data_IF_426028422993
#
_entry.id   IF_426028422993
#
_cell.length_a   1.000
_cell.length_b   1.000
_cell.length_c   1.000
_cell.angle_alpha   90.00
_cell.angle_beta   90.00
_cell.angle_gamma   90.00
#
_symmetry.space_group_name_H-M   'P 1'
#
loop_
_entity.id
_entity.type
_entity.pdbx_description
1 polymer ?
#
# COMPACT_ATOMS: atom_id res chain seq x y z
N UNK A 1 3.79 -58.65 62.40
CA UNK A 1 2.94 -57.06 62.57
C UNK A 1 3.56 -56.11 61.74
N UNK A 2 3.22 -55.69 60.62
CA UNK A 2 3.77 -54.63 60.30
C UNK A 2 3.00 -53.33 59.39
N UNK A 3 2.95 -52.34 60.32
CA UNK A 3 1.72 -51.38 59.68
C UNK A 3 2.65 -50.36 59.05
N UNK A 4 2.16 -50.22 57.63
CA UNK A 4 2.66 -49.44 56.67
C UNK A 4 1.74 -48.62 56.75
N UNK A 5 2.25 -47.29 56.87
CA UNK A 5 1.58 -45.59 56.73
C UNK A 5 1.62 -45.38 55.57
N UNK A 6 0.92 -45.10 54.91
CA UNK A 6 0.72 -44.31 53.42
C UNK A 6 0.84 -42.89 53.56
N UNK A 7 1.75 -42.14 53.54
CA UNK A 7 2.20 -40.76 53.62
C UNK A 7 1.22 -40.11 51.87
N UNK A 8 -0.16 -39.52 51.84
CA UNK A 8 -0.85 -39.00 50.70
C UNK A 8 0.10 -37.42 50.51
N UNK A 9 0.75 -37.10 50.03
CA UNK A 9 1.29 -35.72 49.41
C UNK A 9 0.41 -35.33 48.10
N UNK A 10 -0.62 -34.13 49.25
CA UNK A 10 -1.56 -33.74 48.14
C UNK A 10 -0.35 -32.49 47.20
N UNK A 11 -0.38 -32.54 46.18
CA UNK A 11 0.26 -31.63 45.71
C UNK A 11 -0.87 -30.53 45.05
N UNK A 12 -0.23 -29.27 45.68
CA UNK A 12 -1.82 -28.16 45.21
C UNK A 12 -1.42 -27.20 44.05
N UNK A 13 -1.37 -27.86 42.83
CA UNK A 13 -1.21 -27.17 41.64
C UNK A 13 -1.88 -25.47 41.56
N UNK A 14 -0.79 -24.88 41.82
CA UNK A 14 -1.50 -23.10 42.13
C UNK A 14 -1.01 -22.83 40.38
N UNK A 15 -2.50 -22.98 39.70
CA UNK A 15 -2.76 -22.30 38.54
C UNK A 15 -2.86 -20.41 38.98
N UNK A 16 -2.03 -19.91 38.38
CA UNK A 16 -1.97 -19.01 38.54
C UNK A 16 -2.41 -18.36 36.63
N UNK A 17 -3.45 -18.15 36.86
CA UNK A 17 -4.52 -17.55 35.72
C UNK A 17 -3.62 -16.14 35.84
N UNK A 18 -2.65 -15.72 34.83
CA UNK A 18 -2.21 -14.94 34.16
C UNK A 18 -3.27 -14.03 33.39
N UNK A 19 -4.03 -13.12 34.20
CA UNK A 19 -5.27 -12.41 33.42
C UNK A 19 -4.27 -11.42 32.43
N UNK A 20 -3.97 -11.63 31.22
CA UNK A 20 -3.66 -10.53 30.20
C UNK A 20 -4.84 -9.77 30.53
N UNK A 21 -4.62 -8.72 31.23
CA UNK A 21 -5.38 -7.62 30.61
C UNK A 21 -4.55 -6.55 29.45
N UNK A 22 -5.27 -7.03 28.41
CA UNK A 22 -5.12 -6.06 27.49
C UNK A 22 -5.66 -4.62 27.29
N UNK A 23 -4.96 -4.11 27.62
CA UNK A 23 -5.47 -2.29 28.39
C UNK A 23 -5.49 -1.89 26.54
N UNK A 24 -6.83 -1.98 26.50
CA UNK A 24 -7.10 -0.84 24.98
C UNK A 24 -6.06 0.18 25.08
N UNK A 25 -5.39 0.30 24.44
CA UNK A 25 -4.33 1.33 24.51
C UNK A 25 -5.39 2.90 23.92
N UNK A 26 -5.13 3.95 24.84
CA UNK A 26 -5.64 5.06 24.59
C UNK A 26 -5.03 5.60 22.76
N UNK A 27 -5.99 5.81 22.49
CA UNK A 27 -5.79 6.46 21.20
C UNK A 27 -4.83 7.82 20.85
N UNK A 28 -3.48 8.00 19.69
CA UNK A 28 -2.79 9.46 20.50
C UNK A 28 -4.07 10.58 20.81
N UNK A 29 -3.30 11.26 21.41
CA UNK A 29 -3.86 12.76 21.51
C UNK A 29 -3.53 13.79 20.62
N UNK A 30 -2.77 13.44 19.80
CA UNK A 30 -1.70 14.59 18.77
C UNK A 30 -1.45 13.97 17.64
N UNK A 31 -1.46 14.84 16.63
CA UNK A 31 -0.46 13.99 15.62
C UNK A 31 1.05 13.93 16.00
N UNK A 32 1.28 14.79 16.71
CA UNK A 32 2.83 14.46 17.20
C UNK A 32 3.49 12.91 18.16
N UNK A 33 1.74 12.71 18.73
CA UNK A 33 1.76 11.42 19.58
C UNK A 33 2.18 10.28 18.25
N UNK A 34 1.04 10.23 18.11
CA UNK A 34 0.47 9.46 16.03
C UNK A 34 1.94 9.21 15.50
N UNK A 35 2.83 9.77 15.13
CA UNK A 35 3.61 9.87 14.84
C UNK A 35 5.12 9.55 15.52
N UNK A 36 4.84 10.00 16.88
CA UNK A 36 6.23 9.55 17.93
C UNK A 36 5.70 7.85 18.16
N UNK A 37 4.46 7.49 18.29
CA UNK A 37 4.07 5.80 17.95
C UNK A 37 4.44 5.02 17.27
N UNK A 38 4.23 5.35 15.63
CA UNK A 38 4.26 5.36 14.76
C UNK A 38 5.70 4.91 14.55
N UNK A 39 6.66 5.92 14.83
CA UNK A 39 8.42 5.79 15.00
C UNK A 39 8.61 5.16 15.82
N UNK A 40 8.28 4.42 16.93
CA UNK A 40 8.36 3.55 17.72
C UNK A 40 7.62 2.42 16.97
N UNK A 41 7.08 2.08 16.91
CA UNK A 41 6.69 0.37 16.19
C UNK A 41 7.15 0.07 15.10
N UNK A 42 7.70 1.28 13.95
CA UNK A 42 8.50 0.79 13.45
C UNK A 42 9.74 0.32 13.60
N UNK A 43 10.76 0.92 15.09
CA UNK A 43 11.86 0.57 15.18
C UNK A 43 11.63 -0.51 16.02
N UNK A 44 10.78 -1.07 16.72
CA UNK A 44 10.37 -1.93 17.06
C UNK A 44 9.99 -3.50 16.36
N UNK A 45 9.73 -3.13 15.07
CA UNK A 45 9.36 -3.85 14.05
C UNK A 45 7.93 -4.40 14.48
N UNK A 46 7.21 -4.00 15.45
CA UNK A 46 6.00 -4.26 15.80
C UNK A 46 4.88 -3.88 14.55
N UNK A 47 4.48 -4.85 14.08
CA UNK A 47 3.33 -4.69 13.28
C UNK A 47 1.80 -4.26 13.44
N UNK A 48 1.42 -4.98 14.96
CA UNK A 48 0.02 -5.22 15.78
C UNK A 48 -0.02 -3.63 16.15
N UNK A 49 1.78 -2.66 16.65
CA UNK A 49 1.86 -1.77 17.38
C UNK A 49 1.03 -0.89 15.79
N UNK A 50 1.65 -0.99 15.14
CA UNK A 50 1.38 -0.19 13.66
C UNK A 50 -0.23 -0.26 13.27
N UNK A 51 -1.12 -1.48 13.22
CA UNK A 51 -2.35 -1.57 12.80
C UNK A 51 -3.21 -0.60 13.84
N UNK A 52 -2.46 -1.30 15.50
CA UNK A 52 -3.51 -0.28 16.55
C UNK A 52 -3.64 1.09 16.19
N UNK A 53 -2.89 1.85 15.09
CA UNK A 53 -3.04 2.67 14.62
C UNK A 53 -3.85 3.55 13.47
N UNK A 54 -4.30 2.59 13.29
CA UNK A 54 -5.27 2.69 12.03
C UNK A 54 -7.00 2.56 12.84
N UNK A 55 -7.61 3.45 12.28
CA UNK A 55 -9.16 3.54 12.73
C UNK A 55 -9.89 2.54 12.04
N UNK A 56 -9.97 1.26 12.18
CA UNK A 56 -10.69 0.31 11.76
C UNK A 56 -12.11 0.02 11.69
N UNK A 57 -12.75 0.65 12.31
CA UNK A 57 -13.93 1.45 12.47
C UNK A 57 -14.67 1.24 11.06
N UNK A 58 -15.95 0.30 10.70
CA UNK A 58 -16.67 0.08 9.46
C UNK A 58 -15.85 -0.03 8.32
N UNK A 59 -14.46 -0.48 8.70
CA UNK A 59 -13.87 -0.99 7.68
C UNK A 59 -13.84 -2.76 7.02
N UNK A 60 -14.00 -3.16 5.91
CA UNK A 60 -14.35 -4.45 5.62
C UNK A 60 -12.85 -5.28 5.67
N UNK A 61 -13.90 -6.81 5.91
CA UNK A 61 -12.15 -7.70 6.00
C UNK A 61 -10.92 -7.66 4.78
N UNK A 62 -11.13 -7.23 3.51
CA UNK A 62 -10.61 -7.33 2.86
C UNK A 62 -10.04 -6.13 2.64
N UNK A 63 -10.38 -5.10 3.29
CA UNK A 63 -9.22 -3.52 3.00
C UNK A 63 -8.88 -3.78 4.42
N UNK A 64 -9.16 -4.18 5.76
CA UNK A 64 -8.40 -4.33 6.77
C UNK A 64 -6.77 -5.32 6.30
N UNK A 65 -6.96 -6.58 5.39
CA UNK A 65 -5.74 -6.94 4.90
C UNK A 65 -5.07 -6.12 4.03
N UNK A 66 -5.30 -4.86 3.45
CA UNK A 66 -4.29 -4.13 2.84
C UNK A 66 -3.84 -2.97 3.80
N UNK A 67 -4.12 -2.92 5.28
CA UNK A 67 -3.80 -2.05 6.38
C UNK A 67 -2.96 -3.39 7.18
N UNK A 68 -3.07 -4.76 7.32
CA UNK A 68 -2.16 -5.51 7.66
C UNK A 68 -0.65 -5.88 6.46
N UNK A 69 -1.29 -5.55 5.08
CA UNK A 69 0.24 -5.68 4.50
C UNK A 69 0.80 -4.31 4.81
N UNK A 70 0.35 -3.13 4.82
CA UNK A 70 0.72 -2.44 4.55
C UNK A 70 1.44 -2.06 6.40
N UNK A 71 1.02 -2.36 7.40
CA UNK A 71 1.66 -2.49 8.70
C UNK A 71 2.63 -3.24 8.52
N UNK A 72 2.94 -4.33 7.85
CA UNK A 72 4.21 -5.29 7.47
C UNK A 72 4.98 -4.49 7.32
N UNK A 73 5.01 -3.71 5.96
CA UNK A 73 5.95 -3.49 5.12
C UNK A 73 6.71 -2.22 5.93
N UNK A 74 5.91 -1.43 6.21
CA UNK A 74 6.35 -0.52 7.57
C UNK A 74 7.07 -1.15 8.55
N UNK A 75 6.74 -2.19 8.64
CA UNK A 75 7.91 -3.26 10.04
C UNK A 75 9.12 -3.40 9.28
N UNK A 76 8.63 -3.58 8.48
CA UNK A 76 9.97 -4.58 7.80
C UNK A 76 11.21 -3.53 7.10
N UNK A 77 10.60 -2.09 7.04
CA UNK A 77 11.40 -0.83 6.56
C UNK A 77 12.19 -0.52 7.45
N UNK A 78 13.55 -0.32 7.66
CA UNK A 78 14.19 0.67 8.38
C UNK A 78 14.11 2.05 7.90
N UNK A 79 13.32 2.94 8.55
CA UNK A 79 12.70 3.86 8.74
C UNK A 79 14.12 5.04 9.15
N UNK A 80 14.95 5.91 7.87
CA UNK A 80 15.32 6.99 8.64
C UNK A 80 14.95 8.05 9.16
N UNK A 81 14.05 8.39 8.81
CA UNK A 81 13.00 9.66 9.77
C UNK A 81 11.65 9.39 9.58
N UNK A 82 10.94 9.90 10.45
CA UNK A 82 9.50 9.86 10.54
C UNK A 82 8.93 11.16 10.78
N UNK A 83 7.98 12.17 9.98
CA UNK A 83 7.73 13.47 9.80
C UNK A 83 6.13 14.00 9.56
N UNK A 84 5.79 14.72 10.37
CA UNK A 84 4.66 15.32 9.81
C UNK A 84 4.79 16.25 8.57
N UNK A 85 3.51 16.26 7.47
CA UNK A 85 3.53 16.97 6.87
C UNK A 85 2.34 17.62 6.22
N UNK A 86 2.27 18.83 5.76
CA UNK A 86 0.69 19.21 5.85
C UNK A 86 -0.05 18.14 4.56
N UNK A 87 -1.32 17.84 4.19
CA UNK A 87 -2.07 17.58 3.38
C UNK A 87 -2.15 19.01 2.19
N UNK A 88 -1.06 18.23 0.94
CA UNK A 88 -1.58 18.68 -0.35
C UNK A 88 -2.54 18.99 -0.91
N UNK A 89 -3.06 20.36 -1.17
CA UNK A 89 -4.31 20.74 -1.76
C UNK A 89 -4.53 20.04 -3.24
N UNK A 90 -4.18 19.35 -3.34
CA UNK A 90 -4.72 18.58 -4.65
C UNK A 90 -4.82 16.99 -4.30
N UNK A 91 -4.71 16.63 -3.12
CA UNK A 91 -4.59 15.35 -2.51
C UNK A 91 -6.04 14.36 -2.79
N UNK A 92 -6.50 14.15 -3.44
CA UNK A 92 -7.06 13.29 -3.80
C UNK A 92 -8.01 11.49 -3.04
N UNK A 93 -8.48 12.34 -1.71
CA UNK A 93 -8.90 11.26 -0.82
C UNK A 93 -9.82 9.87 -1.24
N UNK A 94 -10.48 10.24 -2.20
CA UNK A 94 -11.59 8.89 -2.63
C UNK A 94 -11.49 9.14 -4.51
N UNK A 95 -11.43 7.45 -4.13
CA UNK A 95 -11.31 6.87 -5.41
C UNK A 95 -12.21 5.65 -5.60
N UNK A 96 -13.32 6.15 -6.87
CA UNK A 96 -13.87 5.64 -7.41
C UNK A 96 -13.61 4.54 -8.78
N UNK A 97 -13.70 2.91 -8.24
CA UNK A 97 -13.18 2.13 -9.00
C UNK A 97 -14.22 1.10 -9.42
N UNK A 98 -14.93 1.11 -10.75
CA UNK A 98 -15.94 0.02 -11.33
C UNK A 98 -17.05 -0.04 -10.63
N UNK A 99 -17.31 1.26 -10.27
CA UNK A 99 -19.02 1.73 -9.22
C UNK A 99 -18.72 1.16 -8.21
N UNK A 100 -17.72 1.48 -7.21
CA UNK A 100 -17.28 1.43 -5.94
C UNK A 100 -16.20 2.77 -5.45
N UNK A 101 -16.57 3.43 -4.55
CA UNK A 101 -15.95 4.09 -3.94
C UNK A 101 -15.32 3.83 -3.00
N UNK A 102 -14.15 4.11 -2.82
CA UNK A 102 -13.22 3.82 -1.80
C UNK A 102 -12.73 5.25 -0.87
N UNK A 103 -13.09 5.45 0.35
CA UNK A 103 -12.63 6.62 0.71
C UNK A 103 -12.47 6.23 2.52
N UNK A 104 -11.95 7.39 2.88
CA UNK A 104 -11.39 7.21 4.44
C UNK A 104 -12.49 7.64 5.78
N UNK A 105 -12.32 6.64 6.21
CA UNK A 105 -13.21 6.42 7.26
C UNK A 105 -13.48 7.51 8.34
N UNK A 106 -12.32 8.63 8.47
CA UNK A 106 -12.25 9.95 9.29
C UNK A 106 -11.54 11.14 8.11
N UNK A 107 -12.05 12.21 8.75
CA UNK A 107 -11.40 13.14 8.12
C UNK A 107 -9.89 13.12 8.39
N UNK A 108 -9.59 13.59 6.60
CA UNK A 108 -7.69 13.42 7.09
C UNK A 108 -7.13 15.12 7.06
N UNK A 109 -6.38 15.32 7.83
CA UNK A 109 -6.05 16.48 8.35
C UNK A 109 -4.36 17.22 7.80
N UNK A 110 -3.88 15.76 7.75
CA UNK A 110 -2.57 15.97 7.38
C UNK A 110 -1.91 14.57 6.82
N UNK A 111 -0.58 14.88 6.61
CA UNK A 111 0.17 13.59 6.57
C UNK A 111 1.53 12.94 7.31
N UNK A 112 1.91 11.74 7.54
CA UNK A 112 3.00 11.03 8.11
C UNK A 112 3.60 10.82 6.78
N UNK A 113 5.18 11.27 6.99
CA UNK A 113 5.96 11.02 5.65
C UNK A 113 7.31 9.91 6.38
N UNK A 114 6.91 8.66 6.09
CA UNK A 114 7.87 7.61 6.02
C UNK A 114 9.01 8.05 5.42
N UNK A 115 10.18 8.01 5.88
CA UNK A 115 11.56 8.59 4.39
C UNK A 115 12.33 6.98 4.67
N UNK A 116 12.70 5.89 4.21
CA UNK A 116 13.61 4.60 3.87
C UNK A 116 14.69 5.46 4.63
N UNK A 117 15.48 4.72 4.82
CA UNK A 117 17.05 4.16 4.99
C UNK A 117 17.52 4.29 3.30
N UNK A 118 16.78 3.66 2.46
CA UNK A 118 16.79 3.26 0.89
C UNK A 118 16.71 4.24 0.42
N UNK A 119 17.62 5.25 -0.72
CA UNK A 119 17.00 7.00 -1.10
C UNK A 119 16.21 6.84 -2.47
N UNK A 120 15.24 7.76 -1.92
CA UNK A 120 14.21 8.19 -2.47
C UNK A 120 13.14 7.15 -2.61
N UNK A 121 13.08 6.63 -1.38
CA UNK A 121 11.79 5.63 -1.06
C UNK A 121 11.32 6.14 0.64
N UNK A 122 9.87 7.42 -0.03
CA UNK A 122 9.12 7.77 0.67
C UNK A 122 7.83 6.97 0.83
N UNK A 123 7.38 6.87 1.77
CA UNK A 123 5.80 6.55 1.90
C UNK A 123 5.42 7.54 2.61
N UNK A 124 4.11 8.43 1.98
CA UNK A 124 3.32 9.18 2.19
C UNK A 124 2.06 8.16 3.24
N UNK A 125 1.71 8.76 4.51
CA UNK A 125 0.01 8.13 5.29
C UNK A 125 -0.33 9.35 5.67
N UNK A 126 -1.74 9.53 5.07
CA UNK A 126 -2.60 10.49 5.35
C UNK A 126 -3.13 9.89 6.86
N UNK A 127 -3.31 11.14 7.61
CA UNK A 127 -3.84 11.10 9.05
C UNK A 127 -4.82 12.08 9.28
N UNK A 128 -6.04 11.79 10.50
CA UNK A 128 -7.24 12.64 10.85
C UNK A 128 -7.42 12.16 11.92
N UNK A 129 -8.45 13.24 12.66
CA UNK A 129 -8.95 12.93 13.40
C UNK A 129 -10.49 12.07 13.85
N UNK A 130 -10.71 11.47 14.97
CA UNK A 130 -11.91 11.28 14.96
C UNK A 130 -12.48 10.94 17.00
N UNK A 131 -13.67 11.23 17.88
CA UNK A 131 -13.44 11.05 19.05
C UNK A 131 -12.33 11.26 19.61
N UNK A 132 -12.02 12.05 19.53
CA UNK A 132 -10.83 13.03 20.41
C UNK A 132 -9.11 12.20 20.13
N UNK A 133 -9.31 11.26 18.94
CA UNK A 133 -7.82 10.45 18.77
C UNK A 133 -7.61 10.78 17.37
N UNK A 134 -6.51 10.70 17.46
CA UNK A 134 -5.41 10.78 15.94
C UNK A 134 -5.72 9.53 15.48
N UNK A 135 -5.78 9.10 14.26
CA UNK A 135 -5.60 7.71 13.46
C UNK A 135 -5.03 8.16 11.97
N UNK A 136 -4.29 6.81 11.42
CA UNK A 136 -4.44 6.47 10.09
C UNK A 136 -6.28 5.92 9.46
N UNK A 137 -6.54 6.97 8.61
CA UNK A 137 -7.70 6.22 8.05
C UNK A 137 -7.66 4.99 7.69
N UNK A 138 -8.51 4.13 8.00
CA UNK A 138 -8.96 2.62 7.42
C UNK A 138 -9.83 3.56 5.75
N UNK A 139 -10.28 2.19 4.90
CA UNK A 139 -10.49 2.70 3.78
C UNK A 139 -12.33 2.24 3.96
N UNK A 140 -12.99 3.09 3.74
CA UNK A 140 -14.18 2.35 3.58
C UNK A 140 -14.55 2.40 2.23
N UNK A 141 -15.65 1.52 1.57
CA UNK A 141 -16.23 1.28 0.38
C UNK A 141 -17.68 1.60 0.21
N UNK A 142 -18.06 1.89 -0.57
CA UNK A 142 -19.47 1.93 -1.00
C UNK A 142 -19.75 1.88 -2.46
N UNK A 143 -20.57 1.00 -2.30
CA UNK A 143 -21.02 0.22 -3.66
C UNK A 143 -22.35 1.42 -4.10
N UNK A 144 -21.97 2.60 -5.31
CA UNK A 144 -23.01 2.86 -5.88
C UNK A 144 -23.78 3.00 -6.87
N UNK A 145 -22.93 1.88 -7.44
CA UNK A 145 -22.99 1.29 -8.97
C UNK A 145 -22.88 -0.27 -9.20
N UNK A 146 -23.91 -1.20 -8.64
CA UNK A 146 -23.81 -2.57 -8.74
C UNK A 146 -23.68 -2.75 -10.29
N UNK A 147 -24.44 -2.49 -10.65
CA UNK A 147 -24.41 -2.97 -12.21
C UNK A 147 -22.84 -2.61 -13.29
N UNK A 148 -21.88 -1.65 -12.54
CA UNK A 148 -21.00 -1.52 -12.91
C UNK A 148 -20.19 -2.80 -13.68
N UNK A 149 -19.18 -2.71 -14.34
CA UNK A 149 -18.25 -4.06 -15.12
C UNK A 149 -17.96 -4.15 -13.64
N UNK A 150 -17.37 -5.16 -12.98
CA UNK A 150 -16.24 -5.12 -12.24
C UNK A 150 -15.04 -4.55 -12.48
N UNK A 151 -14.38 -4.05 -12.20
CA UNK A 151 -12.76 -3.31 -12.50
C UNK A 151 -12.05 -4.29 -12.92
N UNK A 152 -11.16 -4.48 -13.85
CA UNK A 152 -9.97 -5.31 -14.01
C UNK A 152 -8.78 -4.93 -13.32
N UNK A 153 -7.85 -6.16 -13.20
CA UNK A 153 -6.57 -5.86 -12.82
C UNK A 153 -6.08 -5.49 -13.76
N UNK A 154 -5.15 -4.23 -14.06
CA UNK A 154 -4.27 -3.97 -15.17
C UNK A 154 -2.80 -3.62 -14.99
N UNK A 155 -2.35 -4.40 -15.89
CA UNK A 155 -0.80 -4.54 -15.55
C UNK A 155 -0.03 -3.35 -16.61
N UNK A 156 1.02 -2.71 -16.78
CA UNK A 156 1.88 -1.95 -17.34
C UNK A 156 3.37 -2.27 -17.02
N UNK A 157 3.81 -2.92 -17.72
CA UNK A 157 5.17 -3.42 -17.35
C UNK A 157 6.47 -3.00 -18.41
N UNK A 158 7.01 -2.22 -17.82
CA UNK A 158 8.33 -1.98 -18.93
C UNK A 158 9.74 -2.54 -18.13
N UNK A 159 10.09 -3.01 -19.10
CA UNK A 159 11.53 -3.60 -18.46
C UNK A 159 12.67 -3.07 -19.60
N UNK A 160 14.09 -2.20 -18.93
CA UNK A 160 14.43 -1.69 -19.72
C UNK A 160 16.41 -2.64 -19.36
N UNK A 161 17.14 -2.67 -20.21
CA UNK A 161 18.57 -3.14 -20.70
C UNK A 161 19.04 -2.30 -20.75
N UNK A 162 19.93 -1.98 -19.92
CA UNK A 162 21.03 -1.06 -20.44
C UNK A 162 22.64 -1.50 -19.79
N UNK A 163 23.60 -1.56 -21.19
CA UNK A 163 24.92 -1.62 -20.66
C UNK A 163 25.83 -0.78 -19.93
N UNK A 164 24.96 0.41 -19.24
CA UNK A 164 25.65 1.54 -18.85
C UNK A 164 24.51 2.50 -18.20
N UNK A 165 24.70 2.44 -16.68
CA UNK A 165 24.08 3.92 -16.08
C UNK A 165 22.52 3.98 -15.86
N UNK A 166 21.85 4.33 -14.92
CA UNK A 166 19.97 4.61 -15.44
C UNK A 166 19.94 5.40 -16.21
N UNK A 167 19.08 4.89 -17.09
CA UNK A 167 18.26 5.31 -18.46
C UNK A 167 16.96 6.06 -17.85
N UNK A 168 16.65 7.27 -17.77
CA UNK A 168 15.30 7.80 -17.79
C UNK A 168 14.50 7.76 -18.79
N UNK A 169 13.47 7.49 -18.11
CA UNK A 169 12.38 6.85 -19.13
C UNK A 169 11.31 7.31 -18.82
N UNK A 170 10.49 8.42 -20.12
CA UNK A 170 9.33 9.38 -19.70
C UNK A 170 8.13 8.81 -20.69
N UNK A 171 6.94 8.94 -20.68
CA UNK A 171 5.85 8.56 -21.00
C UNK A 171 4.32 8.78 -20.87
N UNK A 172 3.56 8.15 -21.16
CA UNK A 172 2.26 8.06 -20.57
C UNK A 172 1.58 6.40 -20.98
N UNK A 173 0.74 6.49 -20.22
CA UNK A 173 -0.53 5.51 -20.36
C UNK A 173 -1.63 6.06 -20.60
N UNK A 174 -2.49 5.27 -21.51
CA UNK A 174 -4.14 5.97 -20.83
C UNK A 174 -5.12 4.69 -21.05
N UNK A 175 -5.92 4.73 -19.88
CA UNK A 175 -7.19 3.54 -19.53
C UNK A 175 -8.28 4.34 -19.33
N UNK A 176 -9.39 3.29 -19.70
CA UNK A 176 -10.97 3.77 -19.35
C UNK A 176 -10.93 2.87 -17.81
N UNK A 177 -11.94 4.15 -16.97
CA UNK A 177 -12.35 3.23 -15.45
C UNK A 177 -13.40 4.02 -15.44
N UNK A 178 -14.38 2.92 -15.12
CA UNK A 178 -15.85 3.71 -15.28
C UNK A 178 -16.27 4.37 -16.76
N UNK A 179 -15.93 3.77 -17.70
CA UNK A 179 -15.96 4.37 -19.05
C UNK A 179 -15.83 5.63 -19.26
N UNK A 180 -14.37 5.87 -18.28
CA UNK A 180 -13.87 7.70 -18.64
C UNK A 180 -12.49 7.01 -18.61
N UNK A 181 -12.08 7.87 -19.91
CA UNK A 181 -10.35 7.47 -20.43
C UNK A 181 -9.93 8.78 -19.37
N UNK A 182 -8.74 7.46 -18.18
CA UNK A 182 -7.65 8.73 -17.71
C UNK A 182 -6.14 8.33 -18.64
N UNK A 183 -5.12 9.37 -18.43
CA UNK A 183 -4.46 9.57 -18.88
C UNK A 183 -3.62 9.64 -17.52
N UNK A 184 -2.13 9.19 -17.63
CA UNK A 184 -1.14 9.37 -16.49
C UNK A 184 0.31 9.64 -17.44
N UNK A 185 0.98 10.96 -17.15
CA UNK A 185 2.87 10.63 -17.27
C UNK A 185 3.13 10.13 -16.29
N UNK A 186 4.38 9.18 -16.80
CA UNK A 186 5.25 8.47 -16.01
C UNK A 186 6.92 9.58 -16.25
N UNK A 187 7.40 9.12 -15.12
CA UNK A 187 8.86 9.30 -15.57
C UNK A 187 9.49 8.52 -14.51
N UNK A 188 10.44 7.40 -14.74
CA UNK A 188 10.84 6.75 -13.93
C UNK A 188 12.40 6.14 -14.62
N UNK A 189 13.15 5.16 -14.07
CA UNK A 189 14.46 5.57 -14.25
C UNK A 189 14.67 3.46 -14.44
N UNK A 190 15.33 3.10 -15.96
CA UNK A 190 15.37 1.81 -16.15
C UNK A 190 14.14 0.94 -16.58
N UNK A 191 13.27 0.19 -15.31
CA UNK A 191 11.91 -0.52 -15.27
C UNK A 191 11.04 -0.35 -14.56
N UNK A 192 9.82 -0.25 -15.03
CA UNK A 192 8.85 -0.06 -13.99
C UNK A 192 7.76 -1.15 -13.86
N UNK A 193 6.80 -1.19 -13.41
CA UNK A 193 6.00 -2.39 -12.74
C UNK A 193 4.69 -1.32 -12.45
N UNK A 194 3.36 -0.99 -12.87
CA UNK A 194 2.55 -0.81 -12.58
C UNK A 194 0.90 -1.49 -12.56
N UNK A 195 0.75 -1.72 -11.22
CA UNK A 195 -0.85 -2.49 -10.96
C UNK A 195 -1.75 -1.37 -10.69
N UNK A 196 -2.78 -1.57 -11.31
CA UNK A 196 -4.54 -0.50 -10.73
C UNK A 196 -5.76 -1.53 -11.76
N UNK A 197 -6.58 -0.48 -11.01
CA UNK A 197 -8.16 -1.46 -11.29
C UNK A 197 -8.08 -0.05 -12.35
N UNK A 198 -9.15 -0.94 -13.57
CA UNK A 198 -9.61 -0.07 -14.34
C UNK A 198 -10.57 -0.96 -15.45
N UNK A 199 -11.18 -0.55 -16.53
CA UNK A 199 -11.63 -1.66 -17.68
C UNK A 199 -10.89 -2.09 -18.10
N UNK A 200 -9.82 -1.16 -18.91
CA UNK A 200 -9.17 -1.46 -19.77
C UNK A 200 -8.06 -0.69 -20.16
N UNK A 201 -6.78 -1.04 -20.95
CA UNK A 201 -5.80 -0.16 -21.01
C UNK A 201 -6.02 -0.05 -22.52
N UNK A 202 -5.88 1.31 -22.73
CA UNK A 202 -6.17 1.94 -24.22
C UNK A 202 -4.63 2.09 -24.82
N UNK A 203 -4.07 2.69 -24.62
CA UNK A 203 -2.27 3.10 -25.11
C UNK A 203 -1.24 2.94 -23.99
N UNK A 204 -0.54 2.75 -24.76
CA UNK A 204 0.86 3.29 -23.66
C UNK A 204 1.89 3.93 -24.20
N UNK A 205 2.65 4.67 -24.34
CA UNK A 205 3.98 5.18 -25.18
C UNK A 205 5.12 5.55 -24.21
N UNK A 206 6.04 4.88 -24.29
CA UNK A 206 7.63 5.20 -23.37
C UNK A 206 8.33 5.38 -24.07
N UNK A 207 9.51 6.85 -23.86
CA UNK A 207 10.28 6.83 -24.62
C UNK A 207 11.87 7.01 -23.77
N UNK A 208 12.74 6.68 -24.16
CA UNK A 208 14.69 7.01 -23.58
C UNK A 208 14.66 7.79 -24.72
N UNK A 209 15.96 8.53 -24.03
CA UNK A 209 16.69 9.50 -24.68
C UNK A 209 18.08 8.96 -25.80
N UNK A 210 18.57 7.87 -24.97
CA UNK A 210 19.42 6.91 -25.89
C UNK A 210 18.78 6.12 -27.03
N UNK A 211 19.34 5.25 -27.84
CA UNK A 211 19.24 4.46 -28.55
C UNK A 211 19.82 3.18 -28.13
N UNK A 212 20.84 3.11 -27.23
CA UNK A 212 21.34 2.23 -26.44
C UNK A 212 20.40 1.51 -25.50
N UNK A 213 20.65 -0.34 -25.69
CA UNK A 213 20.26 -1.01 -24.62
C UNK A 213 18.97 -1.50 -25.36
N UNK A 214 18.30 -2.30 -24.29
CA UNK A 214 16.96 -3.31 -25.30
C UNK A 214 16.01 -3.02 -24.08
N UNK A 215 14.48 -2.89 -24.81
CA UNK A 215 13.64 -2.68 -23.95
C UNK A 215 12.56 -3.25 -24.27
N UNK A 216 11.57 -3.59 -23.53
CA UNK A 216 10.25 -4.42 -23.36
C UNK A 216 9.07 -3.50 -22.99
N UNK A 217 7.80 -3.53 -23.48
CA UNK A 217 6.81 -3.61 -23.03
C UNK A 217 5.44 -4.73 -22.87
N UNK A 218 5.38 -5.08 -21.68
CA UNK A 218 4.52 -6.06 -21.55
C UNK A 218 2.96 -5.30 -21.31
N UNK A 219 1.89 -5.56 -21.53
CA UNK A 219 0.62 -4.78 -21.11
C UNK A 219 -0.47 -6.06 -20.58
N UNK A 220 -1.40 -6.31 -19.75
CA UNK A 220 -1.87 -7.74 -19.03
C UNK A 220 -3.08 -6.97 -18.75
N UNK A 221 -4.04 -7.79 -18.71
CA UNK A 221 -5.47 -7.93 -18.06
C UNK A 221 -5.54 -8.79 -17.43
N UNK A 222 -6.37 -8.69 -16.50
CA UNK A 222 -6.29 -9.74 -15.39
C UNK A 222 -5.40 -11.04 -15.47
N UNK A 223 -4.35 -10.64 -15.26
CA UNK A 223 -3.11 -12.01 -15.62
C UNK A 223 -3.21 -12.22 -16.96
N UNK A 224 -4.52 -12.24 -17.84
CA UNK A 224 -3.69 -12.38 -19.64
C UNK A 224 -3.01 -11.29 -20.00
N UNK A 225 -2.05 -11.66 -20.76
CA UNK A 225 -1.31 -11.09 -21.34
C UNK A 225 -1.41 -10.52 -23.09
N UNK A 226 -2.13 -8.98 -22.92
CA UNK A 226 -2.68 -8.66 -23.83
C UNK A 226 -1.88 -8.27 -25.06
N UNK A 227 -0.81 -7.61 -24.64
CA UNK A 227 0.27 -6.86 -25.80
C UNK A 227 1.68 -7.77 -24.92
N UNK A 228 2.48 -7.83 -25.71
CA UNK A 228 4.29 -8.06 -25.50
C UNK A 228 5.18 -7.90 -26.86
N UNK A 229 5.95 -6.62 -26.42
CA UNK A 229 6.61 -5.95 -27.36
C UNK A 229 7.67 -7.30 -27.99
N UNK A 230 8.36 -8.14 -26.61
CA UNK A 230 9.29 -9.11 -26.92
C UNK A 230 10.35 -7.70 -26.35
N UNK A 231 11.85 -8.36 -26.55
CA UNK A 231 13.24 -7.13 -26.53
C UNK A 231 13.39 -6.59 -27.40
N UNK A 232 13.41 -5.46 -27.76
CA UNK A 232 13.22 -4.62 -28.88
C UNK A 232 14.94 -4.29 -28.61
N UNK A 233 15.90 -4.09 -29.13
CA UNK A 233 16.72 -3.43 -29.22
C UNK A 233 17.47 -2.21 -30.46
N UNK A 234 17.58 -1.05 -29.80
CA UNK A 234 18.23 -0.17 -30.87
C UNK A 234 16.93 1.02 -31.12
N UNK A 235 16.15 0.67 -30.40
CA UNK A 235 14.86 1.82 -30.20
C UNK A 235 14.69 3.00 -29.13
N UNK A 236 14.51 3.41 -29.06
CA UNK A 236 14.41 5.23 -28.39
C UNK A 236 13.09 5.30 -28.14
N UNK A 237 11.81 4.44 -28.42
CA UNK A 237 10.47 4.20 -28.35
C UNK A 237 9.51 3.08 -28.68
N UNK A 238 8.67 2.85 -27.41
CA UNK A 238 7.97 1.75 -27.74
C UNK A 238 6.46 1.99 -27.50
N UNK A 239 6.21 1.63 -27.90
CA UNK A 239 3.80 2.08 -28.17
C UNK A 239 3.01 0.75 -28.44
N UNK A 240 2.04 0.39 -27.46
CA UNK A 240 0.83 -0.48 -27.44
C UNK A 240 -0.21 0.82 -27.67
N UNK A 241 -1.27 0.27 -28.75
CA UNK A 241 -2.77 0.92 -29.15
C UNK A 241 -3.40 -0.52 -29.02
N UNK A 242 -4.66 -0.45 -28.09
CA UNK A 242 -5.82 -1.31 -28.13
C UNK A 242 -6.50 -1.07 -29.89
N UNK A 243 -6.50 -1.97 -30.37
CA UNK A 243 -7.57 -1.56 -31.78
C UNK A 243 -8.33 -2.12 -31.28
#
# INVERSE_FOLDING_TARGET
>A
MTTTFLRLCAAAVLSAAISVTTFAKDAPTSAEQLRSELESAIKSKDTNAIISLFNLRGVSDDMKSIVEMVAAGLAQDDAASVKISPLPADTELTNEVGGVRYYPNVPVIGMIEVESTRPGNVTHIPYGESAGGFYFPGTLKEVFNASAPKAKILNIMFIGLFPQKSEVITGNYVYVNGGKEITKDVCFTNSMSYSFRGDSIKSCQFKKDSHEGSIELVVDEEGKKIFDSGMIEHTNIIRYEKK
#
